data_IF_551992504257
#
_entry.id   IF_551992504257
#
_cell.length_a   1.000
_cell.length_b   1.000
_cell.length_c   1.000
_cell.angle_alpha   90.00
_cell.angle_beta   90.00
_cell.angle_gamma   90.00
#
_symmetry.space_group_name_H-M   'P 1'
#
loop_
_entity.id
_entity.type
_entity.pdbx_description
1 polymer ?
#
# COMPACT_ATOMS: atom_id res chain seq x y z
N UNK A 1 18.81 8.73 20.70
CA UNK A 1 17.28 9.36 19.90
C UNK A 1 16.19 10.01 20.69
N UNK A 2 15.97 11.27 20.02
CA UNK A 2 14.58 12.19 20.65
C UNK A 2 13.52 10.45 20.45
N UNK A 3 12.68 11.12 21.67
CA UNK A 3 11.33 10.39 21.68
C UNK A 3 10.45 10.22 20.52
N UNK A 4 10.48 11.47 19.83
CA UNK A 4 9.99 11.78 18.28
C UNK A 4 10.46 11.15 17.32
N UNK A 5 12.01 11.20 17.34
CA UNK A 5 12.56 10.34 16.02
C UNK A 5 12.05 8.79 16.45
N UNK A 6 11.85 8.33 17.74
CA UNK A 6 11.56 6.78 17.86
C UNK A 6 10.02 7.22 17.13
N UNK A 7 9.30 7.65 17.58
CA UNK A 7 7.96 7.68 16.99
C UNK A 7 7.68 7.40 15.36
N UNK A 8 8.43 8.56 14.86
CA UNK A 8 8.35 8.44 13.33
C UNK A 8 8.56 7.57 12.87
N UNK A 9 10.27 6.96 13.04
CA UNK A 9 10.65 5.44 12.93
C UNK A 9 9.45 4.10 12.85
N UNK A 10 9.21 4.43 13.42
CA UNK A 10 7.44 3.49 13.69
C UNK A 10 6.53 3.40 13.32
N UNK A 11 6.02 4.88 12.73
CA UNK A 11 4.85 5.32 11.88
C UNK A 11 5.51 4.66 10.52
N UNK A 12 6.75 5.18 10.07
CA UNK A 12 6.98 4.93 8.60
C UNK A 12 7.37 3.52 8.64
N UNK A 13 8.28 2.68 9.28
CA UNK A 13 8.18 1.10 9.35
C UNK A 13 6.79 0.22 9.49
N UNK A 14 5.97 0.96 10.08
CA UNK A 14 4.74 0.10 10.94
C UNK A 14 3.87 0.03 9.31
N UNK A 15 3.87 1.59 8.63
CA UNK A 15 2.96 1.99 7.46
C UNK A 15 3.29 0.91 5.95
N UNK A 16 4.79 1.06 6.04
CA UNK A 16 5.69 0.76 4.76
C UNK A 16 5.35 -0.87 4.46
N UNK A 17 5.49 -1.32 6.25
CA UNK A 17 5.66 -2.50 6.11
C UNK A 17 4.00 -3.59 5.82
N UNK A 18 3.08 -2.48 6.76
CA UNK A 18 1.55 -3.13 6.02
C UNK A 18 1.26 -3.37 4.86
N UNK A 19 2.00 -1.64 4.19
CA UNK A 19 1.44 -1.71 2.90
C UNK A 19 2.00 -2.89 1.60
N UNK A 20 3.45 -2.87 2.41
CA UNK A 20 3.91 -4.44 1.69
C UNK A 20 3.12 -5.69 1.90
N UNK A 21 3.36 -5.99 3.06
CA UNK A 21 2.49 -7.19 3.68
C UNK A 21 0.90 -7.41 2.31
N UNK A 22 0.25 -6.43 2.65
CA UNK A 22 -1.28 -5.94 2.01
C UNK A 22 -1.08 -5.99 0.59
N UNK A 23 -0.23 -6.14 -0.14
CA UNK A 23 0.30 -5.77 -1.48
C UNK A 23 0.86 -7.25 -1.32
N UNK A 24 1.38 -7.98 -1.07
CA UNK A 24 1.85 -9.57 -1.13
C UNK A 24 0.50 -10.19 -0.94
N UNK A 25 -0.40 -10.14 -0.26
CA UNK A 25 -1.90 -10.65 -0.14
C UNK A 25 -2.74 -10.39 -1.32
N UNK A 26 -2.46 -9.26 -1.32
CA UNK A 26 -3.27 -8.65 -2.83
C UNK A 26 -2.69 -9.57 -4.04
N UNK A 27 -1.42 -9.60 -4.15
CA UNK A 27 -1.53 -10.25 -5.58
C UNK A 27 -1.55 -11.57 -5.36
N UNK A 28 -1.09 -12.40 -3.94
CA UNK A 28 -1.33 -14.26 -4.02
C UNK A 28 -2.63 -14.44 -4.31
N UNK A 29 -3.83 -13.33 -4.08
CA UNK A 29 -5.24 -13.88 -3.92
C UNK A 29 -5.60 -13.15 -5.70
N UNK A 30 -4.89 -12.24 -6.34
CA UNK A 30 -5.25 -12.39 -8.02
C UNK A 30 -4.52 -12.88 -8.49
N UNK A 31 -3.17 -13.24 -8.27
CA UNK A 31 -2.69 -14.28 -8.82
C UNK A 31 -3.29 -15.80 -8.69
N UNK A 32 -3.48 -16.24 -8.00
CA UNK A 32 -4.75 -17.27 -7.70
C UNK A 32 -6.10 -17.39 -8.59
N UNK A 33 -6.57 -15.93 -9.02
CA UNK A 33 -7.84 -16.20 -9.57
C UNK A 33 -7.09 -16.18 -11.19
N UNK A 34 -6.23 -15.49 -11.53
CA UNK A 34 -5.46 -15.37 -13.09
C UNK A 34 -5.29 -17.03 -13.02
N UNK A 35 -4.57 -17.75 -12.56
CA UNK A 35 -4.31 -19.12 -12.60
C UNK A 35 -5.60 -19.83 -12.51
N UNK A 36 -6.80 -19.44 -11.85
CA UNK A 36 -7.60 -20.60 -12.15
C UNK A 36 -8.50 -20.24 -13.58
N UNK A 37 -8.47 -18.78 -13.99
CA UNK A 37 -8.96 -18.40 -15.22
C UNK A 37 -8.14 -18.65 -16.43
N UNK A 38 -7.16 -19.28 -15.73
CA UNK A 38 -6.53 -19.80 -17.43
C UNK A 38 -5.79 -18.68 -18.04
N UNK A 39 -5.61 -17.61 -17.41
CA UNK A 39 -5.28 -16.01 -18.00
C UNK A 39 -3.64 -16.21 -18.47
N UNK A 40 -3.40 -15.38 -19.19
CA UNK A 40 -2.25 -15.63 -20.32
C UNK A 40 -1.12 -14.62 -19.41
N UNK A 41 0.04 -14.69 -20.13
CA UNK A 41 1.49 -14.68 -19.30
C UNK A 41 1.34 -13.13 -18.49
N UNK A 42 0.54 -12.18 -19.51
CA UNK A 42 0.64 -10.79 -19.80
C UNK A 42 -0.35 -10.22 -18.67
N UNK A 43 -1.60 -10.83 -18.35
CA UNK A 43 -2.35 -11.05 -17.45
C UNK A 43 -1.77 -11.19 -16.03
N UNK A 44 -0.92 -12.31 -16.14
CA UNK A 44 -0.14 -12.37 -14.67
C UNK A 44 0.53 -11.26 -14.41
N UNK A 45 0.85 -10.44 -14.99
CA UNK A 45 2.10 -9.55 -14.92
C UNK A 45 1.49 -8.51 -14.13
N UNK A 46 0.43 -8.13 -15.34
CA UNK A 46 -0.57 -7.08 -14.55
C UNK A 46 -0.85 -6.90 -13.27
N UNK A 47 -1.05 -8.19 -12.85
CA UNK A 47 -1.66 -8.60 -11.73
C UNK A 47 -0.11 -8.40 -10.47
N UNK A 48 0.62 -8.67 -10.91
CA UNK A 48 2.06 -8.37 -10.12
C UNK A 48 1.78 -6.73 -10.11
N UNK A 49 2.30 -6.34 -10.93
CA UNK A 49 1.83 -4.75 -10.73
C UNK A 49 0.68 -3.66 -10.39
N UNK A 50 -0.27 -4.22 -10.24
CA UNK A 50 -1.52 -3.92 -10.31
C UNK A 50 -2.59 -5.13 -9.17
N UNK A 51 -2.19 -5.37 -7.85
CA UNK A 51 -3.54 -6.88 -7.93
C UNK A 51 -4.85 -6.57 -7.90
N UNK A 52 -4.99 -5.22 -7.51
CA UNK A 52 -6.56 -4.52 -7.25
C UNK A 52 -7.55 -4.72 -8.43
N UNK A 53 -6.66 -4.50 -9.41
CA UNK A 53 -7.57 -4.44 -11.20
C UNK A 53 -8.06 -5.91 -10.84
N UNK A 54 -7.38 -6.75 -10.23
CA UNK A 54 -8.74 -7.93 -10.49
C UNK A 54 -10.21 -8.29 -10.31
N UNK A 55 -10.33 -7.01 -9.05
CA UNK A 55 -12.27 -7.14 -8.91
C UNK A 55 -12.85 -6.44 -9.74
N UNK A 56 -12.12 -6.02 -10.97
CA UNK A 56 -12.80 -5.37 -12.12
C UNK A 56 -13.06 -6.80 -12.61
N UNK A 57 -12.79 -7.68 -13.17
CA UNK A 57 -12.44 -9.24 -13.81
C UNK A 57 -13.72 -9.35 -13.89
N UNK A 58 -14.82 -9.95 -15.08
CA UNK A 58 -15.72 -10.44 -15.82
C UNK A 58 -16.10 -11.50 -14.73
N UNK A 59 -17.27 -12.07 -13.94
CA UNK A 59 -17.43 -13.07 -13.58
C UNK A 59 -16.41 -13.38 -12.52
N UNK A 60 -15.72 -12.17 -11.66
CA UNK A 60 -15.48 -12.99 -10.25
C UNK A 60 -16.40 -12.41 -9.05
N UNK A 61 -16.08 -13.40 -8.57
CA UNK A 61 -17.61 -13.58 -6.98
C UNK A 61 -17.26 -12.21 -6.19
N UNK A 62 -18.43 -12.06 -5.88
CA UNK A 62 -18.41 -10.31 -5.27
C UNK A 62 -17.76 -10.48 -3.81
N UNK A 63 -17.60 -11.64 -2.67
CA UNK A 63 -17.19 -11.45 -1.95
C UNK A 63 -15.04 -11.73 -2.33
N UNK A 64 -14.63 -12.01 -3.30
CA UNK A 64 -13.25 -11.73 -3.59
C UNK A 64 -13.33 -10.13 -3.98
N UNK A 65 -14.48 -9.59 -4.76
CA UNK A 65 -13.79 -8.34 -5.53
C UNK A 65 -14.15 -7.53 -3.67
N UNK A 66 -14.96 -7.80 -2.79
CA UNK A 66 -14.75 -7.01 -1.76
C UNK A 66 -13.70 -7.29 -0.74
N UNK A 67 -13.08 -8.51 -0.62
CA UNK A 67 -12.45 -8.55 -0.10
C UNK A 67 -10.96 -7.86 -0.31
N UNK A 68 -10.57 -7.76 -1.84
CA UNK A 68 -9.53 -7.21 -3.04
C UNK A 68 -9.92 -5.59 -2.31
N UNK A 69 -11.34 -4.98 -2.49
CA UNK A 69 -11.65 -3.54 -2.28
C UNK A 69 -11.52 -3.22 -0.61
N UNK A 70 -11.32 -4.01 0.46
CA UNK A 70 -11.18 -4.06 1.89
C UNK A 70 -9.27 -3.71 1.89
N UNK A 71 -8.75 -4.92 1.25
CA UNK A 71 -7.07 -4.67 1.11
C UNK A 71 -7.01 -3.12 0.15
N UNK A 72 -7.79 -3.00 -0.76
CA UNK A 72 -7.18 -1.43 -0.89
C UNK A 72 -7.25 -0.39 -0.51
N UNK A 73 -8.33 -0.09 0.21
CA UNK A 73 -8.76 0.70 1.62
C UNK A 73 -7.49 0.71 2.20
N UNK A 74 -7.33 -0.61 2.75
CA UNK A 74 -6.46 -0.97 4.00
C UNK A 74 -4.91 -0.34 3.67
N UNK A 75 -4.28 -0.58 1.94
CA UNK A 75 -3.13 -0.54 1.48
C UNK A 75 -3.16 0.80 1.61
N UNK A 76 -4.11 2.10 1.02
CA UNK A 76 -3.88 3.40 1.18
C UNK A 76 -3.93 4.07 2.48
N UNK A 77 -4.80 3.43 3.58
CA UNK A 77 -4.25 3.71 4.78
C UNK A 77 -3.03 3.80 5.37
N UNK A 78 -2.18 2.61 5.26
CA UNK A 78 -1.17 1.98 4.82
C UNK A 78 0.26 3.25 4.45
N UNK A 79 -0.07 3.31 3.49
CA UNK A 79 0.75 4.76 2.85
C UNK A 79 0.21 5.77 3.44
N UNK A 80 -0.82 5.93 3.77
CA UNK A 80 -1.10 7.41 4.24
C UNK A 80 -0.44 7.62 5.44
N UNK A 81 -0.08 6.63 6.24
CA UNK A 81 0.16 7.17 7.98
C UNK A 81 1.71 7.07 7.42
N UNK A 82 1.98 6.61 6.65
CA UNK A 82 3.56 6.65 6.36
C UNK A 82 4.32 7.51 5.50
N UNK A 83 3.35 7.98 4.22
CA UNK A 83 3.68 9.52 3.82
C UNK A 83 3.48 10.63 5.14
N UNK A 84 2.40 10.63 5.88
CA UNK A 84 1.74 11.51 7.12
C UNK A 84 3.09 11.70 8.16
N UNK A 85 3.71 10.45 8.51
CA UNK A 85 4.87 10.14 9.46
C UNK A 85 5.84 11.05 8.85
N UNK A 86 6.24 11.07 7.67
CA UNK A 86 7.38 11.32 6.67
C UNK A 86 7.28 13.21 6.37
N UNK A 87 6.20 13.43 6.55
CA UNK A 87 5.48 14.88 6.23
C UNK A 87 5.66 15.49 7.53
N UNK A 88 5.25 14.89 8.75
CA UNK A 88 5.64 15.49 9.91
C UNK A 88 6.61 15.80 10.48
N UNK A 89 7.72 14.51 10.22
CA UNK A 89 9.52 14.54 10.40
C UNK A 89 9.57 15.65 9.08
N UNK A 90 9.84 15.98 8.03
CA UNK A 90 10.14 16.60 7.31
C UNK A 90 10.06 18.32 7.92
N UNK A 91 8.08 18.36 7.90
CA UNK A 91 8.04 19.94 8.81
C UNK A 91 8.90 20.58 9.94
N UNK A 92 8.68 18.95 11.01
CA UNK A 92 9.62 19.90 12.72
C UNK A 92 10.81 19.96 12.28
N UNK A 93 12.40 19.20 11.16
CA UNK A 93 12.95 18.92 11.45
C UNK A 93 13.91 20.24 10.42
N UNK A 94 13.19 20.64 8.84
CA UNK A 94 13.48 21.12 7.95
C UNK A 94 12.87 22.62 8.24
N UNK A 95 13.23 23.40 9.08
CA UNK A 95 12.64 25.40 9.39
C UNK A 95 14.11 25.57 8.53
N UNK A 96 13.40 26.27 7.24
CA UNK A 96 14.83 26.73 6.89
C UNK A 96 15.19 28.71 7.75
N UNK A 97 15.99 28.28 8.33
CA UNK A 97 16.26 29.80 8.82
C UNK A 97 15.93 30.49 8.14
N UNK A 98 14.63 31.75 8.88
CA UNK A 98 14.31 32.67 8.74
C UNK A 98 15.66 33.68 8.50
N UNK A 99 14.82 34.31 7.16
CA UNK A 99 16.43 35.24 6.60
C UNK A 99 15.55 36.36 7.55
N UNK A 100 16.29 36.90 8.63
CA UNK A 100 16.69 37.78 9.27
C UNK A 100 16.97 38.93 8.69
N UNK A 101 16.48 39.45 7.66
CA UNK A 101 16.41 40.83 6.90
C UNK A 101 16.23 42.18 7.69
#
# INVERSE_FOLDING_TARGET
MSMLAGMFWVGVVAGGSAAVVIWVLAVRLAYSLAVRRKAGATARLRVAFWPFGARQAAGVPADISASLNKMLVAFFLALLVAISSMAVYSNLTFVPPAHTQ
#
